data_IF_311861442039
#
_entry.id   IF_311861442039
#
_cell.length_a   1.000
_cell.length_b   1.000
_cell.length_c   1.000
_cell.angle_alpha   90.00
_cell.angle_beta   90.00
_cell.angle_gamma   90.00
#
_symmetry.space_group_name_H-M   'P 1'
#
loop_
_entity.id
_entity.type
_entity.pdbx_description
1 polymer ?
#
# COMPACT_ATOMS: atom_id res chain seq x y z
N UNK A 1 8.25 -20.71 4.02
CA UNK A 1 6.78 -20.14 3.31
C UNK A 1 5.58 -19.94 4.52
N UNK A 2 5.36 -18.63 5.19
CA UNK A 2 5.11 -18.91 6.70
C UNK A 2 3.32 -18.38 6.87
N UNK A 3 3.03 -20.08 7.75
CA UNK A 3 1.51 -20.06 8.24
C UNK A 3 0.70 -18.25 8.23
N UNK A 4 1.43 -17.29 8.64
CA UNK A 4 0.99 -15.70 8.53
C UNK A 4 0.49 -15.20 7.12
N UNK A 5 1.16 -16.00 5.99
CA UNK A 5 0.90 -15.75 4.44
C UNK A 5 -0.07 -16.04 4.08
N UNK A 6 -0.94 -17.56 4.78
CA UNK A 6 -1.98 -18.17 4.50
C UNK A 6 -3.13 -17.07 5.15
N UNK A 7 -2.98 -16.69 6.21
CA UNK A 7 -4.16 -15.75 6.77
C UNK A 7 -4.20 -14.76 6.56
N UNK A 8 -3.49 -14.32 5.81
CA UNK A 8 -3.80 -12.79 4.75
C UNK A 8 -4.76 -13.03 3.35
N UNK A 9 -4.42 -14.34 2.64
CA UNK A 9 -5.52 -14.80 1.38
C UNK A 9 -6.67 -14.94 2.39
N UNK A 10 -6.56 -15.31 3.76
CA UNK A 10 -7.78 -15.84 4.34
C UNK A 10 -8.57 -14.64 4.73
N UNK A 11 -8.09 -13.48 5.46
CA UNK A 11 -8.29 -12.15 6.27
C UNK A 11 -9.36 -11.84 4.30
N UNK A 12 -8.68 -11.45 3.60
CA UNK A 12 -8.69 -10.99 2.18
C UNK A 12 -10.07 -12.04 1.67
N UNK A 13 -10.40 -13.04 2.20
CA UNK A 13 -11.56 -13.88 1.68
C UNK A 13 -12.92 -13.62 2.97
N UNK A 14 -12.57 -12.97 3.76
CA UNK A 14 -14.09 -13.14 4.94
C UNK A 14 -14.29 -11.68 5.11
N UNK A 15 -14.93 -10.91 4.91
CA UNK A 15 -16.08 -10.25 5.28
C UNK A 15 -16.63 -8.95 4.21
N UNK A 16 -17.51 -9.27 3.63
CA UNK A 16 -18.68 -8.76 2.99
C UNK A 16 -18.22 -6.68 3.72
N UNK A 17 -18.52 -5.74 2.43
CA UNK A 17 -19.16 -4.57 2.44
C UNK A 17 -19.24 -4.14 1.19
N UNK A 18 -18.50 -4.35 -0.06
CA UNK A 18 -18.39 -3.62 -0.72
C UNK A 18 -19.07 -3.80 -2.62
N UNK A 19 -19.94 -5.15 -2.66
CA UNK A 19 -20.67 -5.35 -3.80
C UNK A 19 -21.15 -4.26 -4.53
N UNK A 20 -20.92 -3.05 -4.26
CA UNK A 20 -21.68 -1.63 -4.80
C UNK A 20 -20.30 -1.14 -6.04
N UNK A 21 -19.39 -1.83 -5.65
CA UNK A 21 -18.42 -1.31 -6.71
C UNK A 21 -18.65 -1.84 -8.17
N UNK A 22 -19.14 -2.59 -8.48
CA UNK A 22 -19.93 -3.06 -9.76
C UNK A 22 -20.13 -1.92 -10.31
N UNK A 23 -20.21 -0.64 -10.17
CA UNK A 23 -20.72 0.57 -10.59
C UNK A 23 -20.11 1.49 -10.37
N UNK A 24 -18.77 1.59 -10.37
CA UNK A 24 -17.51 3.01 -10.16
C UNK A 24 -17.04 2.76 -11.99
N UNK A 25 -17.60 3.98 -12.86
CA UNK A 25 -17.39 4.32 -14.02
C UNK A 25 -16.84 5.65 -14.16
N UNK A 26 -15.90 5.90 -15.24
CA UNK A 26 -14.67 6.68 -15.21
C UNK A 26 -15.51 8.52 -15.00
N UNK A 27 -16.91 8.69 -15.37
CA UNK A 27 -17.40 9.87 -14.62
C UNK A 27 -17.44 10.19 -13.27
N UNK A 28 -17.33 9.15 -12.90
CA UNK A 28 -17.41 9.22 -11.13
C UNK A 28 -16.10 9.27 -10.65
N UNK A 29 -14.61 9.16 -11.18
CA UNK A 29 -13.65 9.02 -10.55
C UNK A 29 -13.60 10.22 -10.59
N UNK A 30 -13.35 11.58 -11.06
CA UNK A 30 -12.92 12.79 -10.65
C UNK A 30 -13.50 13.38 -9.70
N UNK A 31 -14.95 12.75 -8.90
CA UNK A 31 -15.21 13.22 -7.57
C UNK A 31 -15.04 12.23 -6.59
N UNK A 32 -15.17 10.77 -6.91
CA UNK A 32 -14.43 10.26 -5.78
C UNK A 32 -13.41 10.21 -5.50
N UNK A 33 -12.28 10.43 -6.16
CA UNK A 33 -11.05 10.18 -5.71
C UNK A 33 -10.73 11.29 -4.88
N UNK A 34 -10.94 12.54 -5.18
CA UNK A 34 -10.44 13.79 -4.02
C UNK A 34 -11.28 13.46 -2.66
N UNK A 35 -12.61 12.93 -2.70
CA UNK A 35 -13.09 11.78 -1.12
C UNK A 35 -12.89 11.26 -0.70
N UNK A 36 -12.47 10.59 -1.34
CA UNK A 36 -11.59 9.22 -0.93
C UNK A 36 -9.94 9.48 -0.67
N UNK A 37 -9.55 10.40 -1.19
CA UNK A 37 -8.06 11.06 -0.60
C UNK A 37 -8.37 12.05 0.60
N UNK A 38 -9.73 12.46 1.12
CA UNK A 38 -9.39 12.97 1.90
C UNK A 38 -9.81 12.18 3.40
N UNK A 39 -10.67 11.21 3.07
CA UNK A 39 -11.80 10.10 3.98
C UNK A 39 -9.88 9.02 4.32
N UNK A 40 -8.74 9.23 3.23
CA UNK A 40 -7.78 8.08 3.62
C UNK A 40 -6.83 8.92 5.07
N UNK A 41 -7.03 10.17 4.81
CA UNK A 41 -6.18 11.13 5.50
C UNK A 41 -6.85 11.60 7.16
N UNK A 42 -8.15 11.74 6.80
CA UNK A 42 -8.84 12.73 7.90
C UNK A 42 -10.05 11.81 8.49
N UNK A 43 -9.96 10.16 7.69
CA UNK A 43 -11.13 9.40 8.12
C UNK A 43 -11.11 9.03 9.50
N UNK A 44 -11.52 9.02 10.48
CA UNK A 44 -11.58 8.62 12.21
C UNK A 44 -12.30 7.36 11.82
N UNK A 45 -11.74 5.84 12.67
CA UNK A 45 -12.22 4.72 12.52
C UNK A 45 -11.47 3.65 11.86
N UNK A 46 -11.14 2.93 12.55
CA UNK A 46 -10.68 1.23 11.60
C UNK A 46 -11.47 1.19 10.73
N UNK A 47 -12.04 0.89 10.55
CA UNK A 47 -13.40 0.51 9.46
C UNK A 47 -13.14 1.24 8.26
N UNK A 48 -13.46 2.52 8.45
CA UNK A 48 -13.38 3.65 7.50
C UNK A 48 -11.88 3.55 6.48
N UNK A 49 -11.12 3.55 7.53
CA UNK A 49 -9.65 3.86 6.44
C UNK A 49 -9.21 2.57 5.89
N UNK A 50 -9.69 1.05 6.48
CA UNK A 50 -9.22 0.03 5.83
C UNK A 50 -10.79 -0.37 4.61
N UNK A 51 -11.80 0.24 4.85
CA UNK A 51 -12.70 0.42 3.77
C UNK A 51 -12.47 1.31 2.81
N UNK A 52 -11.93 2.22 2.81
CA UNK A 52 -10.97 3.43 1.90
C UNK A 52 -10.09 2.52 1.31
N UNK A 53 -9.22 2.31 1.38
CA UNK A 53 -8.65 1.43 1.17
C UNK A 53 -8.24 0.34 0.50
N UNK A 54 -9.24 -0.30 0.83
CA UNK A 54 -10.05 -1.56 -0.42
C UNK A 54 -10.80 -0.92 -1.30
N UNK A 55 -11.21 -0.21 -1.09
CA UNK A 55 -11.87 0.74 -2.85
C UNK A 55 -10.70 1.15 -3.37
N UNK A 56 -9.81 1.78 -3.19
CA UNK A 56 -8.55 1.63 -3.92
C UNK A 56 -8.14 0.14 -4.35
N UNK A 57 -8.00 -0.79 -3.71
CA UNK A 57 -7.63 -1.71 -4.34
C UNK A 57 -8.25 -2.32 -5.55
N UNK A 58 -10.20 -2.14 -5.42
CA UNK A 58 -10.84 -2.76 -6.03
C UNK A 58 -10.47 -1.84 -7.78
N UNK A 59 -10.52 -0.46 -7.29
CA UNK A 59 -10.27 0.23 -8.89
C UNK A 59 -9.07 -0.25 -9.29
N UNK A 60 -8.23 -0.11 -8.65
CA UNK A 60 -6.71 -1.03 -9.72
C UNK A 60 -7.17 -2.26 -10.77
N UNK A 61 -8.17 -2.31 -10.52
CA UNK A 61 -8.83 -3.75 -11.25
C UNK A 61 -9.68 -3.43 -11.84
N UNK A 62 -11.19 -2.61 -11.55
CA UNK A 62 -11.82 -2.72 -12.88
C UNK A 62 -11.91 -1.28 -13.37
N UNK A 63 -10.93 0.03 -13.16
CA UNK A 63 -10.35 1.18 -14.20
C UNK A 63 -8.79 1.43 -14.32
N UNK A 64 -7.94 0.29 -14.39
CA UNK A 64 -6.61 0.86 -14.20
C UNK A 64 -6.58 2.05 -15.45
N UNK A 65 -6.86 1.93 -15.95
CA UNK A 65 -6.10 3.23 -17.12
C UNK A 65 -6.75 3.97 -16.64
N UNK A 66 -7.93 4.79 -16.14
CA UNK A 66 -8.32 6.11 -15.96
C UNK A 66 -8.03 5.99 -14.10
N UNK A 67 -7.53 5.18 -13.72
CA UNK A 67 -6.79 5.53 -12.26
C UNK A 67 -5.50 5.82 -12.27
N UNK A 68 -5.16 5.74 -13.83
CA UNK A 68 -3.10 6.28 -13.75
C UNK A 68 -3.79 7.52 -13.49
N UNK A 69 -4.29 8.31 -13.48
CA UNK A 69 -4.27 9.80 -13.66
C UNK A 69 -4.22 10.16 -12.12
N UNK A 70 -4.84 9.30 -10.99
CA UNK A 70 -4.95 9.93 -9.42
C UNK A 70 -4.31 9.03 -9.40
N UNK A 71 -3.91 8.49 -9.86
CA UNK A 71 -2.72 7.10 -8.44
C UNK A 71 -1.51 7.67 -7.73
N UNK A 72 -1.02 8.45 -8.73
CA UNK A 72 -0.06 9.30 -7.83
C UNK A 72 -0.34 10.23 -6.17
N UNK A 73 -1.75 11.02 -6.45
CA UNK A 73 -2.49 11.27 -5.48
C UNK A 73 -2.62 10.68 -4.17
N UNK A 74 -3.41 9.23 -4.81
CA UNK A 74 -3.68 8.34 -3.84
C UNK A 74 -2.24 7.27 -3.31
N UNK A 75 -1.61 7.49 -4.19
CA UNK A 75 -0.06 6.94 -3.37
C UNK A 75 0.35 7.66 -1.96
N UNK A 76 0.46 8.74 -2.45
CA UNK A 76 0.82 9.95 -1.58
C UNK A 76 -0.04 9.92 -0.03
N UNK A 77 -1.29 9.76 -0.37
CA UNK A 77 -2.03 9.49 0.78
C UNK A 77 -2.02 8.61 1.45
N UNK A 78 -2.17 6.99 0.68
CA UNK A 78 -1.64 5.87 1.54
C UNK A 78 -0.61 5.98 2.15
N UNK A 79 0.50 6.62 1.16
CA UNK A 79 2.01 6.57 1.91
C UNK A 79 1.67 7.42 3.39
N UNK A 80 1.37 8.52 3.78
CA UNK A 80 1.04 8.88 4.90
C UNK A 80 0.40 7.80 5.96
N UNK A 81 -0.67 7.15 5.62
CA UNK A 81 -0.94 6.16 6.76
C UNK A 81 0.16 5.07 7.14
N UNK A 82 0.98 4.72 6.28
CA UNK A 82 2.31 3.63 6.73
C UNK A 82 2.76 4.22 8.28
N UNK A 83 2.54 5.76 8.88
CA UNK A 83 2.64 6.02 9.96
C UNK A 83 1.44 6.32 10.81
N UNK A 84 0.37 5.68 10.55
CA UNK A 84 -0.73 5.10 11.33
C UNK A 84 -0.84 4.63 12.72
N UNK A 85 -1.10 4.82 14.17
CA UNK A 85 -1.08 4.21 15.38
C UNK A 85 -1.31 2.46 15.37
N UNK A 86 -2.66 2.49 14.39
CA UNK A 86 -2.51 0.83 13.95
C UNK A 86 -1.93 0.22 13.27
N UNK A 87 -1.45 -1.02 13.63
CA UNK A 87 -0.77 -1.69 12.74
C UNK A 87 -1.48 -2.12 11.74
N UNK A 88 -2.87 -2.88 12.06
CA UNK A 88 -4.10 -3.16 10.70
C UNK A 88 -4.24 -1.92 9.98
N UNK A 89 -4.19 -0.86 10.17
CA UNK A 89 -4.17 0.58 8.93
C UNK A 89 -2.93 0.25 8.14
N UNK A 90 -1.56 0.06 9.16
CA UNK A 90 -0.64 0.56 8.41
C UNK A 90 -0.23 -0.82 7.22
N UNK A 91 -0.85 -1.91 7.69
CA UNK A 91 -0.81 -3.21 6.71
C UNK A 91 -2.00 -2.86 5.77
N UNK A 92 -3.15 -2.94 5.52
CA UNK A 92 -3.98 -2.31 4.77
C UNK A 92 -3.68 -1.58 4.27
N UNK A 93 -3.15 -0.24 4.41
CA UNK A 93 -2.07 0.59 3.55
C UNK A 93 -0.87 0.26 2.78
N UNK A 94 -0.60 -0.69 2.99
CA UNK A 94 0.86 -1.28 2.50
C UNK A 94 0.21 -2.14 1.19
N UNK A 95 -0.71 -2.71 1.61
CA UNK A 95 -0.97 -3.69 0.53
C UNK A 95 -1.75 -3.27 -0.41
N UNK A 96 -2.48 -1.86 -0.12
CA UNK A 96 -3.22 -0.94 -0.92
C UNK A 96 -2.09 -0.49 -2.42
N UNK A 97 -1.04 0.40 -1.20
CA UNK A 97 -0.21 0.88 -1.98
C UNK A 97 0.64 -0.33 -3.22
N UNK A 98 1.07 -1.40 -2.62
CA UNK A 98 1.45 -2.84 -3.42
C UNK A 98 0.57 -3.08 -4.65
N UNK A 99 -0.74 -3.05 -4.52
CA UNK A 99 -1.61 -2.90 -6.03
C UNK A 99 -1.72 -1.62 -6.78
N UNK A 100 -1.29 -0.46 -5.89
CA UNK A 100 -1.33 0.87 -6.78
C UNK A 100 -0.29 1.10 -7.50
N UNK A 101 0.87 0.37 -7.64
CA UNK A 101 2.14 0.47 -7.97
C UNK A 101 2.02 0.15 -9.66
N UNK A 102 1.09 -0.88 -9.80
CA UNK A 102 0.61 -1.56 -10.96
C UNK A 102 0.64 -0.45 -12.23
N UNK A 103 -0.75 0.32 -11.72
CA UNK A 103 -1.16 1.51 -12.67
C UNK A 103 -0.57 2.51 -12.37
N UNK A 104 0.22 2.87 -11.66
CA UNK A 104 1.59 4.29 -10.95
C UNK A 104 2.41 4.55 -12.59
N UNK A 105 2.68 5.56 -12.89
CA UNK A 105 3.48 5.66 -13.81
C UNK A 105 5.06 5.54 -12.79
N UNK A 106 6.71 5.14 -13.56
CA UNK A 106 7.44 4.55 -13.13
C UNK A 106 7.82 5.49 -12.01
N UNK A 107 8.18 6.69 -12.38
CA UNK A 107 8.25 8.35 -11.66
C UNK A 107 8.02 8.37 -10.57
N UNK A 108 6.43 8.08 -10.27
CA UNK A 108 6.21 7.84 -8.78
C UNK A 108 6.33 6.43 -7.93
N UNK A 109 6.26 5.48 -8.87
CA UNK A 109 6.66 4.36 -7.97
C UNK A 109 8.17 4.68 -7.32
N UNK A 110 9.33 5.16 -7.94
CA UNK A 110 11.03 5.70 -7.62
C UNK A 110 10.09 6.19 -6.56
N UNK A 111 10.08 7.72 -6.58
CA UNK A 111 9.71 8.50 -5.65
C UNK A 111 9.17 7.30 -4.37
N UNK A 112 8.10 6.58 -4.34
CA UNK A 112 7.63 5.76 -3.56
C UNK A 112 8.89 4.97 -2.80
N UNK A 113 9.62 4.14 -3.75
CA UNK A 113 10.84 3.17 -3.19
C UNK A 113 11.62 3.69 -2.72
N UNK A 114 12.28 5.09 -3.05
CA UNK A 114 13.05 6.21 -2.64
C UNK A 114 12.78 6.57 -0.82
N UNK A 115 11.25 7.04 -1.15
CA UNK A 115 10.83 7.58 0.72
C UNK A 115 10.69 6.52 1.35
N UNK A 116 10.34 5.06 0.84
CA UNK A 116 10.28 3.85 2.02
C UNK A 116 11.99 3.67 2.25
N UNK A 117 13.08 4.00 1.23
CA UNK A 117 14.38 3.85 2.01
C UNK A 117 14.84 4.91 2.68
N UNK A 118 14.77 6.01 2.59
CA UNK A 118 14.85 7.23 3.40
C UNK A 118 14.14 6.71 4.76
N UNK A 119 13.17 6.33 5.00
CA UNK A 119 12.22 6.25 6.11
C UNK A 119 12.78 5.10 6.76
N UNK A 120 13.29 3.87 6.25
CA UNK A 120 13.93 2.69 7.05
C UNK A 120 15.12 3.15 6.93
N UNK A 121 15.76 3.90 7.02
CA UNK A 121 17.49 4.64 7.22
C UNK A 121 17.24 5.04 8.00
N UNK A 122 17.19 5.96 7.88
CA UNK A 122 16.75 7.75 9.00
C UNK A 122 15.83 7.33 10.50
N UNK A 123 14.93 6.54 10.11
CA UNK A 123 14.54 6.33 11.19
C UNK A 123 14.68 4.86 12.19
N UNK A 124 15.27 4.84 13.60
CA UNK A 124 14.66 3.83 14.28
C UNK A 124 13.88 3.27 15.01
N UNK A 125 12.27 4.20 14.73
CA UNK A 125 11.19 3.33 14.72
C UNK A 125 11.02 2.01 14.39
N UNK A 126 11.16 0.92 14.92
CA UNK A 126 10.68 -0.53 14.67
C UNK A 126 9.06 0.04 13.84
N UNK A 127 8.35 0.28 14.02
CA UNK A 127 6.99 1.00 13.41
C UNK A 127 7.02 1.07 12.11
N UNK A 128 7.99 2.23 11.57
CA UNK A 128 8.10 2.51 10.81
C UNK A 128 8.98 1.85 9.60
N UNK A 129 9.82 0.95 9.89
CA UNK A 129 10.82 0.26 9.29
C UNK A 129 10.01 -1.07 8.81
N UNK A 130 9.01 -1.53 10.43
CA UNK A 130 7.90 -2.56 10.03
C UNK A 130 6.97 -2.26 8.58
N UNK A 131 6.28 -0.99 8.42
CA UNK A 131 5.58 -0.56 7.72
C UNK A 131 6.15 -0.35 6.06
N UNK A 132 7.53 -0.36 5.99
CA UNK A 132 8.31 -0.10 5.02
C UNK A 132 9.01 -1.78 4.45
N UNK A 133 9.06 -2.40 4.79
CA UNK A 133 9.23 -4.26 4.69
C UNK A 133 7.51 -4.35 3.99
N UNK A 134 6.58 -4.18 5.29
CA UNK A 134 5.10 -4.38 4.42
C UNK A 134 5.14 -3.82 3.20
N UNK A 135 5.28 -2.74 2.83
CA UNK A 135 4.88 -2.44 1.45
C UNK A 135 5.58 -2.62 0.44
N UNK A 136 6.76 -2.77 0.64
CA UNK A 136 8.15 -3.87 -0.02
C UNK A 136 7.45 -5.22 -0.43
N UNK A 137 7.25 -5.96 0.35
CA UNK A 137 7.00 -7.31 0.50
C UNK A 137 5.50 -7.30 -0.34
N UNK A 138 4.24 -6.37 -0.10
CA UNK A 138 3.12 -6.12 -0.84
C UNK A 138 3.28 -5.80 -2.24
N UNK A 139 4.39 -5.21 -2.85
CA UNK A 139 5.04 -4.43 -4.02
C UNK A 139 5.44 -5.97 -4.92
N UNK A 140 6.25 -6.82 -3.97
CA UNK A 140 6.72 -8.14 -4.37
C UNK A 140 5.92 -9.14 -4.75
N UNK A 141 4.91 -9.29 -3.65
CA UNK A 141 3.65 -9.63 -4.03
C UNK A 141 2.73 -9.85 -4.65
N UNK A 142 2.15 -8.69 -4.81
CA UNK A 142 1.10 -8.07 -6.18
C UNK A 142 2.17 -7.72 -7.38
N UNK A 143 3.10 -7.32 -7.46
CA UNK A 143 3.46 -6.51 -8.65
C UNK A 143 4.44 -6.42 -8.64
N UNK A 144 4.92 -8.21 -8.98
CA UNK A 144 6.46 -8.68 -9.25
C UNK A 144 7.31 -7.72 -10.32
N UNK A 145 6.96 -7.73 -11.15
CA UNK A 145 7.23 -6.95 -12.40
C UNK A 145 7.88 -5.17 -12.45
N UNK A 146 6.83 -4.96 -12.03
CA UNK A 146 6.87 -3.39 -10.95
C UNK A 146 8.16 -3.59 -10.45
N UNK A 147 8.48 -4.33 -9.35
CA UNK A 147 9.50 -4.27 -8.27
C UNK A 147 10.74 -4.51 -9.26
N UNK A 148 10.79 -5.47 -10.52
CA UNK A 148 12.02 -5.66 -10.87
C UNK A 148 12.53 -4.77 -11.87
N UNK A 149 11.51 -3.77 -12.13
CA UNK A 149 11.90 -2.34 -12.87
C UNK A 149 12.60 -1.71 -12.01
N UNK A 150 12.29 -1.55 -10.55
CA UNK A 150 13.18 -0.51 -9.98
C UNK A 150 14.12 -1.38 -8.59
N UNK A 151 14.48 -2.52 -9.14
CA UNK A 151 15.19 -3.43 -8.42
C UNK A 151 16.48 -2.78 -7.83
N UNK A 152 17.02 -1.89 -8.89
CA UNK A 152 18.42 -1.20 -7.94
C UNK A 152 17.72 -0.04 -6.97
N UNK A 153 16.83 0.23 -6.67
CA UNK A 153 16.43 1.03 -5.50
C UNK A 153 16.38 0.87 -4.57
N UNK A 154 15.24 -0.71 -4.58
CA UNK A 154 14.84 -1.57 -3.84
C UNK A 154 16.11 -2.58 -3.04
N UNK A 155 16.85 -2.42 -3.91
CA UNK A 155 17.89 -3.73 -3.30
C UNK A 155 18.96 -3.38 -1.78
N UNK A 156 18.97 -2.00 -1.65
CA UNK A 156 19.67 -1.54 -0.76
C UNK A 156 18.97 -1.95 0.52
N UNK A 157 17.83 -1.24 0.53
CA UNK A 157 16.63 -1.71 1.57
C UNK A 157 16.37 -3.36 1.79
N UNK A 158 16.49 -4.11 1.29
CA UNK A 158 15.77 -5.53 1.31
C UNK A 158 17.36 -6.00 1.42
N UNK A 159 18.54 -5.21 1.05
CA UNK A 159 19.81 -5.97 2.30
C UNK A 159 20.34 -5.86 3.41
N UNK A 160 19.96 -4.29 4.13
CA UNK A 160 19.80 -3.54 4.98
C UNK A 160 19.10 -4.41 6.01
N UNK A 161 17.56 -4.70 5.24
CA UNK A 161 16.56 -5.42 6.35
C UNK A 161 16.62 -6.44 6.68
N UNK A 162 17.69 -7.49 5.96
CA UNK A 162 17.92 -8.82 5.89
C UNK A 162 19.02 -9.23 6.70
N UNK A 163 19.81 -7.98 7.34
CA UNK A 163 21.05 -7.57 8.04
C UNK A 163 21.00 -7.07 9.08
N UNK A 164 19.49 -6.58 9.10
CA UNK A 164 19.08 -6.03 10.92
C UNK A 164 18.94 -6.81 11.50
N UNK A 165 19.56 -6.64 13.00
CA UNK A 165 19.69 -7.98 13.97
C UNK A 165 18.27 -7.96 14.53
N UNK A 166 17.19 -8.55 13.84
CA UNK A 166 16.22 -8.86 14.44
C UNK A 166 16.21 -8.96 15.97
N UNK A 167 15.50 -8.13 16.81
CA UNK A 167 15.14 -8.69 18.06
C UNK A 167 13.72 -9.18 17.92
N UNK A 168 14.18 -11.13 17.39
CA UNK A 168 13.12 -11.70 17.67
C UNK A 168 12.13 -11.77 18.98
N UNK A 169 11.20 -11.11 18.95
CA UNK A 169 10.45 -11.11 20.38
C UNK A 169 9.56 -12.51 20.52
N UNK A 170 10.10 -13.24 21.56
CA UNK A 170 10.06 -14.15 22.27
C UNK A 170 8.32 -13.94 22.64
#
# INVERSE_FOLDING_TARGET
>A
TNRSDQEWCRIGDKGNIFQCIQYVDDSVLPELVPKLTDLIRSGVGLGTKAGCANIVISLTYQCPQDLKQYAGKLMSSLLNGLHDKSATIRKVYATALGYLVKVSKDSSVEKLIQKLKTWYMDKEDESTKSSCGLTLQAITHHAPDVLKRHAAEALPMAFLAMHDKRKRGV
#
